data_IF_994326102430
#
_entry.id   IF_994326102430
#
_cell.length_a   1.000
_cell.length_b   1.000
_cell.length_c   1.000
_cell.angle_alpha   90.00
_cell.angle_beta   90.00
_cell.angle_gamma   90.00
#
_symmetry.space_group_name_H-M   'P 1'
#
loop_
_entity.id
_entity.type
_entity.pdbx_description
1 polymer ?
#
# COMPACT_ATOMS: atom_id res chain seq x y z
N UNK A 1 14.88 14.34 -6.53
CA UNK A 1 13.98 14.40 -7.97
C UNK A 1 12.36 14.01 -7.88
N UNK A 2 11.56 14.17 -8.49
CA UNK A 2 10.35 13.42 -8.65
C UNK A 2 10.35 12.39 -9.24
N UNK A 3 9.76 11.57 -8.36
CA UNK A 3 9.79 10.14 -9.03
C UNK A 3 8.89 10.03 -10.46
N UNK A 4 9.03 9.34 -11.61
CA UNK A 4 8.31 9.09 -12.81
C UNK A 4 6.98 8.18 -12.89
N UNK A 5 5.78 8.92 -12.89
CA UNK A 5 4.97 8.36 -11.97
C UNK A 5 4.22 7.32 -13.70
N UNK A 6 3.57 6.26 -13.41
CA UNK A 6 2.67 5.49 -14.21
C UNK A 6 1.27 5.56 -14.43
N UNK A 7 0.96 6.45 -15.04
CA UNK A 7 -0.40 6.71 -14.92
C UNK A 7 -1.49 5.71 -16.11
N UNK A 8 -0.62 4.70 -16.80
CA UNK A 8 -1.02 3.85 -17.58
C UNK A 8 -1.52 2.39 -16.47
N UNK A 9 -1.34 2.16 -15.56
CA UNK A 9 -1.41 1.40 -14.48
C UNK A 9 -2.66 1.69 -13.98
N UNK A 10 -3.61 3.14 -14.51
CA UNK A 10 -4.67 3.19 -14.12
C UNK A 10 -5.40 3.22 -15.52
N UNK A 11 -6.93 3.11 -15.66
CA UNK A 11 -8.13 3.06 -15.79
C UNK A 11 -8.34 4.88 -16.38
N UNK A 12 -9.09 4.51 -17.37
CA UNK A 12 -9.21 6.19 -17.86
C UNK A 12 -10.35 6.53 -17.08
N UNK A 13 -10.86 5.69 -16.22
CA UNK A 13 -12.18 6.10 -15.85
C UNK A 13 -11.61 6.59 -14.23
N UNK A 14 -10.96 5.69 -13.80
CA UNK A 14 -9.77 6.05 -12.51
C UNK A 14 -9.19 7.30 -12.62
N UNK A 15 -7.85 7.81 -13.68
CA UNK A 15 -7.75 9.10 -14.12
C UNK A 15 -8.95 9.80 -13.88
N UNK A 16 -9.89 10.07 -14.68
CA UNK A 16 -10.84 10.84 -14.20
C UNK A 16 -11.26 11.61 -13.01
N UNK A 17 -11.87 10.31 -12.67
CA UNK A 17 -12.21 10.13 -11.05
C UNK A 17 -11.12 11.00 -9.93
N UNK A 18 -9.66 9.91 -10.01
CA UNK A 18 -8.96 10.78 -9.37
C UNK A 18 -8.43 12.72 -9.52
N UNK A 19 -8.73 13.11 -10.70
CA UNK A 19 -8.73 14.68 -11.04
C UNK A 19 -9.52 14.99 -10.26
N UNK A 20 -11.23 14.56 -10.47
CA UNK A 20 -12.01 15.34 -9.94
C UNK A 20 -12.70 15.35 -8.44
N UNK A 21 -11.69 14.30 -7.58
CA UNK A 21 -11.55 13.84 -6.53
C UNK A 21 -10.44 15.36 -5.41
N UNK A 22 -9.55 15.66 -6.59
CA UNK A 22 -8.26 16.22 -5.49
C UNK A 22 -8.88 17.50 -4.50
N UNK A 23 -9.84 18.30 -5.45
CA UNK A 23 -10.63 19.57 -4.28
C UNK A 23 -11.13 18.98 -3.51
N UNK A 24 -11.53 17.41 -3.35
CA UNK A 24 -12.70 17.35 -2.09
C UNK A 24 -11.54 16.50 -1.34
N UNK A 25 -10.69 15.43 -1.84
CA UNK A 25 -9.67 14.94 -1.11
C UNK A 25 -8.77 15.89 -0.22
N UNK A 26 -8.46 17.13 -0.77
CA UNK A 26 -7.17 18.25 -0.35
C UNK A 26 -8.51 18.97 0.85
N UNK A 27 -10.09 18.82 0.93
CA UNK A 27 -10.97 19.59 2.12
C UNK A 27 -10.99 18.54 3.00
N UNK A 28 -11.03 17.29 2.64
CA UNK A 28 -11.09 15.96 3.54
C UNK A 28 -9.23 15.52 4.00
N UNK A 29 -8.06 16.46 3.54
CA UNK A 29 -6.71 16.22 4.12
C UNK A 29 -6.73 14.98 3.64
N UNK A 30 -7.36 14.18 2.88
CA UNK A 30 -6.81 12.90 2.55
C UNK A 30 -5.90 13.00 1.24
N UNK A 31 -5.36 11.96 1.45
CA UNK A 31 -3.97 11.15 0.49
C UNK A 31 -4.18 9.48 -0.10
N UNK A 32 -4.15 9.65 -1.50
CA UNK A 32 -4.49 8.30 -1.82
C UNK A 32 -2.94 7.23 -1.45
N UNK A 33 -3.51 6.14 -1.04
CA UNK A 33 -2.61 5.26 -1.08
C UNK A 33 -3.23 3.27 -1.20
N UNK A 34 -2.34 2.35 -0.61
CA UNK A 34 -2.97 1.45 -1.54
C UNK A 34 -2.30 0.67 -2.62
N UNK A 35 -3.29 -0.06 -3.73
CA UNK A 35 -2.63 -0.85 -4.68
C UNK A 35 -2.72 0.31 -5.96
N UNK A 36 -3.44 1.16 -5.58
CA UNK A 36 -3.45 2.31 -7.04
C UNK A 36 -2.62 3.56 -6.24
N UNK A 37 -2.23 3.75 -5.73
CA UNK A 37 -0.85 4.81 -5.81
C UNK A 37 0.26 3.97 -5.69
N UNK A 38 0.47 2.83 -5.37
CA UNK A 38 1.55 2.00 -5.57
C UNK A 38 1.78 1.21 -7.05
N UNK A 39 0.50 1.07 -7.76
CA UNK A 39 0.51 0.93 -9.34
C UNK A 39 1.03 2.50 -10.19
N UNK A 40 0.72 3.79 -9.58
CA UNK A 40 1.26 4.62 -9.95
C UNK A 40 2.54 4.79 -9.81
N UNK A 41 3.17 5.01 -8.60
CA UNK A 41 4.64 4.69 -8.46
C UNK A 41 5.64 3.72 -9.63
N UNK A 42 5.29 2.12 -9.44
CA UNK A 42 5.87 1.56 -9.87
C UNK A 42 5.44 0.38 -10.96
N UNK A 43 4.52 0.88 -12.15
CA UNK A 43 4.02 0.59 -13.37
C UNK A 43 4.01 -0.93 -13.05
N UNK A 44 4.01 -1.41 -12.21
CA UNK A 44 3.94 -2.87 -12.34
C UNK A 44 3.06 -3.45 -12.65
N UNK A 45 1.96 -3.36 -12.10
CA UNK A 45 0.10 -4.00 -12.56
C UNK A 45 -0.77 -2.89 -12.44
N UNK A 46 -1.66 -3.56 -13.06
CA UNK A 46 -2.99 -2.65 -13.18
C UNK A 46 -3.42 -2.64 -12.09
N UNK A 47 -4.40 -1.86 -11.02
CA UNK A 47 -5.21 -1.46 -9.77
C UNK A 47 -6.57 -1.12 -10.38
N UNK A 48 -7.83 -1.43 -9.60
CA UNK A 48 -9.24 -1.15 -9.74
C UNK A 48 -9.86 -0.30 -8.81
N UNK A 49 -8.98 -0.35 -8.04
CA UNK A 49 -10.15 0.42 -6.51
C UNK A 49 -8.94 2.02 -6.61
N UNK A 50 -9.64 3.06 -5.64
CA UNK A 50 -8.94 4.06 -5.79
C UNK A 50 -9.76 4.31 -3.76
N UNK A 51 -8.66 3.99 -3.23
CA UNK A 51 -8.18 4.64 -1.45
C UNK A 51 -7.22 5.49 -1.11
N UNK A 52 -8.33 5.93 -0.44
CA UNK A 52 -8.15 7.21 0.45
C UNK A 52 -8.25 7.26 1.68
N UNK A 53 -7.00 7.71 2.77
CA UNK A 53 -7.09 8.19 3.52
C UNK A 53 -6.65 9.27 4.08
N UNK A 54 -7.48 9.46 5.23
CA UNK A 54 -7.31 10.94 6.10
C UNK A 54 -7.12 10.71 7.92
N UNK A 55 -6.40 11.40 7.97
CA UNK A 55 -6.04 11.66 9.23
C UNK A 55 -7.34 12.12 10.24
N UNK A 56 -8.53 12.59 9.81
CA UNK A 56 -9.40 13.02 10.24
C UNK A 56 -10.93 12.53 9.45
N UNK A 57 -11.76 12.12 10.27
CA UNK A 57 -13.34 11.87 9.94
C UNK A 57 -13.46 12.58 9.01
N UNK A 58 -14.28 12.70 7.51
CA UNK A 58 -14.88 13.52 7.31
C UNK A 58 -16.41 12.98 7.19
N UNK A 59 -17.57 13.77 7.90
CA UNK A 59 -18.98 13.25 7.89
C UNK A 59 -19.64 12.72 6.84
N UNK A 60 -20.17 11.27 7.21
CA UNK A 60 -20.63 10.75 6.06
C UNK A 60 -21.86 11.58 5.02
N UNK A 61 -22.47 12.74 5.43
CA UNK A 61 -23.37 13.31 4.61
C UNK A 61 -22.51 14.15 3.58
N UNK A 62 -21.58 14.91 4.00
CA UNK A 62 -20.99 15.57 3.46
C UNK A 62 -19.92 15.14 2.63
N UNK A 63 -19.18 13.98 2.65
CA UNK A 63 -18.56 13.03 1.84
C UNK A 63 -19.45 12.27 0.99
N UNK A 64 -20.72 12.07 1.47
CA UNK A 64 -21.31 11.43 -0.11
C UNK A 64 -21.85 12.50 -0.64
N UNK A 65 -22.15 13.78 -0.30
CA UNK A 65 -22.31 15.03 -0.88
C UNK A 65 -21.04 15.05 -2.18
N UNK A 66 -20.52 15.18 -1.87
CA UNK A 66 -18.83 15.53 -2.60
C UNK A 66 -18.70 14.48 -3.95
N UNK A 67 -18.95 13.14 -3.09
CA UNK A 67 -19.35 11.95 -4.11
C UNK A 67 -20.00 12.22 -5.51
N UNK A 68 -21.05 12.46 -5.08
CA UNK A 68 -22.23 12.73 -5.77
C UNK A 68 -22.15 14.27 -6.93
N UNK A 69 -20.96 14.87 -6.44
CA UNK A 69 -20.78 15.86 -7.25
C UNK A 69 -19.49 15.70 -8.03
N UNK A 70 -18.60 14.47 -7.98
CA UNK A 70 -17.71 14.87 -9.22
C UNK A 70 -17.93 13.02 -9.97
N UNK A 71 -18.77 12.03 -9.15
CA UNK A 71 -19.28 10.93 -10.51
C UNK A 71 -20.71 11.37 -10.61
N UNK A 72 -21.18 10.08 -11.81
CA UNK A 72 -22.37 10.26 -12.33
C UNK A 72 -23.10 9.59 -11.22
N UNK A 73 -22.40 8.19 -11.00
CA UNK A 73 -23.17 7.23 -10.28
C UNK A 73 -22.55 6.52 -8.95
N UNK A 74 -23.24 6.41 -8.04
CA UNK A 74 -22.58 6.45 -6.62
C UNK A 74 -23.01 5.04 -6.02
N UNK A 75 -22.34 4.55 -5.46
CA UNK A 75 -23.59 3.39 -4.75
C UNK A 75 -22.58 3.15 -3.69
N UNK A 76 -23.39 2.69 -2.67
CA UNK A 76 -22.72 2.74 -1.34
C UNK A 76 -23.40 1.26 -0.50
N UNK A 77 -22.03 0.94 0.03
CA UNK A 77 -21.81 -0.13 0.63
C UNK A 77 -21.75 -0.08 2.11
N UNK A 78 -20.98 0.34 2.40
CA UNK A 78 -20.60 1.44 4.03
C UNK A 78 -20.67 3.20 3.96
N UNK A 79 -21.45 3.95 4.76
CA UNK A 79 -21.19 5.05 5.16
C UNK A 79 -21.31 5.45 6.47
N UNK A 80 -19.85 5.17 7.38
CA UNK A 80 -20.08 5.66 8.58
C UNK A 80 -19.24 6.74 9.19
N UNK A 81 -18.98 7.22 10.22
CA UNK A 81 -18.10 7.92 10.98
C UNK A 81 -16.51 7.48 10.79
N UNK A 82 -15.44 7.78 9.61
CA UNK A 82 -14.58 7.37 9.57
C UNK A 82 -14.57 6.22 8.34
N UNK A 83 -15.50 5.90 7.62
CA UNK A 83 -15.48 4.79 6.74
C UNK A 83 -16.36 4.89 5.73
N UNK A 84 -15.95 5.02 4.70
CA UNK A 84 -16.72 4.89 3.04
C UNK A 84 -16.24 3.93 2.69
N UNK A 85 -17.30 3.12 2.17
CA UNK A 85 -16.98 1.93 1.18
C UNK A 85 -17.97 1.80 -0.04
N UNK A 86 -17.43 1.83 -1.53
CA UNK A 86 -18.71 1.96 -2.20
C UNK A 86 -18.16 2.09 -3.29
N UNK A 87 -18.50 2.47 -4.40
CA UNK A 87 -18.31 2.58 -5.97
C UNK A 87 -18.81 3.99 -6.32
N UNK A 88 -17.66 4.53 -7.02
CA UNK A 88 -18.18 5.44 -7.61
C UNK A 88 -17.91 5.58 -9.54
N UNK A 89 -18.79 5.85 -10.36
CA UNK A 89 -18.94 5.55 -11.66
C UNK A 89 -18.56 4.32 -11.78
N UNK A 90 -18.27 2.98 -11.39
CA UNK A 90 -18.17 1.91 -11.23
C UNK A 90 -16.92 1.72 -10.63
N UNK A 91 -16.14 2.47 -10.21
CA UNK A 91 -15.10 2.37 -9.66
C UNK A 91 -14.84 2.13 -7.99
N UNK A 92 -14.35 1.14 -7.64
CA UNK A 92 -14.26 0.89 -6.56
C UNK A 92 -13.98 2.00 -5.65
N UNK A 93 -14.39 2.70 -4.52
CA UNK A 93 -14.20 3.76 -3.90
C UNK A 93 -13.97 3.72 -2.27
N UNK A 94 -12.93 3.98 -2.01
CA UNK A 94 -12.72 3.86 -0.69
C UNK A 94 -12.32 5.25 0.23
N UNK A 95 -12.81 5.40 1.11
CA UNK A 95 -12.29 6.53 2.35
C UNK A 95 -12.13 6.07 3.89
N UNK A 96 -10.83 5.99 4.53
CA UNK A 96 -10.80 5.71 5.92
C UNK A 96 -10.50 6.76 6.57
N UNK A 97 -10.47 6.69 7.54
CA UNK A 97 -9.82 7.67 8.81
C UNK A 97 -8.78 6.84 8.89
N UNK A 98 -7.72 7.57 9.17
CA UNK A 98 -6.16 6.78 9.13
C UNK A 98 -5.26 7.57 10.02
N UNK A 99 -5.42 7.60 11.31
CA UNK A 99 -4.81 8.08 12.44
C UNK A 99 -3.07 8.00 12.48
N UNK A 100 -2.58 7.27 11.49
CA UNK A 100 -1.22 6.36 12.07
C UNK A 100 -0.50 7.78 11.22
N UNK A 101 0.95 8.43 11.73
CA UNK A 101 1.48 9.27 10.91
C UNK A 101 2.00 9.33 10.14
N UNK A 102 2.44 10.36 8.91
CA UNK A 102 3.20 9.36 7.63
C UNK A 102 4.56 9.57 7.68
N UNK A 103 4.80 8.66 7.11
CA UNK A 103 6.39 8.31 7.67
C UNK A 103 7.60 9.65 6.70
N UNK A 104 6.99 9.53 5.72
CA UNK A 104 7.82 11.46 4.33
C UNK A 104 6.72 11.95 3.91
N UNK A 105 6.85 12.85 3.46
CA UNK A 105 6.23 13.83 2.55
C UNK A 105 4.81 13.01 1.61
N UNK A 106 4.28 13.65 1.49
CA UNK A 106 3.55 12.90 -0.23
C UNK A 106 3.96 13.67 -1.22
N UNK A 107 3.59 12.88 -2.53
CA UNK A 107 4.39 13.40 -3.42
C UNK A 107 2.54 14.12 -4.27
N UNK A 108 3.14 15.14 -4.88
CA UNK A 108 1.60 16.00 -5.90
C UNK A 108 1.00 14.58 -7.31
N UNK A 109 0.42 14.59 -7.58
CA UNK A 109 -0.33 13.84 -9.01
C UNK A 109 -1.41 14.50 -8.93
N UNK A 110 -1.69 15.24 -10.37
CA UNK A 110 -2.56 15.48 -11.04
C UNK A 110 -3.83 16.50 -9.76
N UNK A 111 -3.33 17.14 -8.56
CA UNK A 111 -3.31 17.85 -7.65
C UNK A 111 -4.01 16.75 -6.75
N UNK A 112 -3.46 15.70 -6.58
CA UNK A 112 -4.05 14.79 -5.17
C UNK A 112 -2.68 14.57 -4.68
N UNK A 113 -3.06 14.57 -3.10
CA UNK A 113 -1.80 13.93 -2.41
C UNK A 113 -1.61 12.13 -2.68
N UNK A 114 -0.32 11.71 -2.99
CA UNK A 114 -0.28 10.27 -2.67
C UNK A 114 0.70 10.25 -1.71
N UNK A 115 0.19 8.79 -0.80
CA UNK A 115 1.29 8.67 -0.11
C UNK A 115 2.87 7.95 -0.53
N UNK A 116 3.58 8.02 0.34
CA UNK A 116 4.96 7.92 -0.15
C UNK A 116 5.81 6.76 -0.31
N UNK A 117 6.81 6.00 -1.05
CA UNK A 117 6.85 4.75 -1.35
C UNK A 117 6.98 3.81 0.04
N UNK A 118 7.66 4.86 1.23
CA UNK A 118 7.62 4.01 2.42
C UNK A 118 6.45 3.71 3.26
N UNK A 119 6.03 4.52 3.22
CA UNK A 119 4.60 4.86 3.59
C UNK A 119 3.52 3.60 3.31
N UNK A 120 3.80 3.60 1.91
CA UNK A 120 2.82 1.90 1.12
C UNK A 120 3.65 1.14 1.41
N UNK A 121 5.00 0.54 1.36
CA UNK A 121 5.89 -0.34 2.19
C UNK A 121 5.16 -0.54 3.47
N UNK A 122 5.18 0.02 4.51
CA UNK A 122 4.35 -0.01 5.43
C UNK A 122 3.12 -0.68 5.59
N UNK A 123 1.78 0.05 5.32
CA UNK A 123 1.17 -0.28 4.62
C UNK A 123 0.22 -1.78 3.97
N UNK A 124 1.11 -1.92 3.16
CA UNK A 124 1.68 -3.47 2.47
C UNK A 124 2.31 -4.35 3.09
N UNK A 125 3.06 -3.99 4.11
CA UNK A 125 3.53 -5.23 4.89
C UNK A 125 2.34 -5.33 6.37
N UNK A 126 1.33 -4.58 7.10
CA UNK A 126 0.81 -4.35 7.47
C UNK A 126 -0.42 -5.15 7.00
N UNK A 127 -0.93 -5.09 5.63
CA UNK A 127 -2.24 -5.43 5.21
C UNK A 127 -1.89 -7.17 4.94
N UNK A 128 -0.58 -7.56 4.53
CA UNK A 128 -0.35 -9.13 4.66
C UNK A 128 -0.52 -9.84 6.17
N UNK A 129 -0.73 -9.08 6.74
CA UNK A 129 -0.52 -9.73 8.44
C UNK A 129 -2.08 -9.84 8.53
N UNK A 130 -2.69 -9.16 8.11
CA UNK A 130 -4.50 -8.63 8.28
C UNK A 130 -5.26 -10.08 7.28
N UNK A 131 -4.63 -9.46 5.99
CA UNK A 131 -5.37 -10.15 4.72
C UNK A 131 -4.36 -10.83 3.94
N UNK A 132 -4.18 -11.84 3.75
CA UNK A 132 -2.85 -12.73 2.98
C UNK A 132 -3.64 -12.65 1.34
N UNK A 133 -3.29 -11.64 0.54
CA UNK A 133 -3.27 -11.54 -0.82
C UNK A 133 -2.54 -11.31 -1.61
N UNK A 134 -2.12 -12.71 -2.53
CA UNK A 134 -1.08 -12.63 -3.94
C UNK A 134 -0.74 -11.37 -4.33
N UNK A 135 -1.65 -10.13 -4.15
CA UNK A 135 -1.27 -8.70 -4.79
C UNK A 135 -0.70 -8.11 -3.96
N UNK A 136 -0.95 -8.13 -2.25
CA UNK A 136 0.44 -7.89 -1.20
C UNK A 136 1.16 -8.50 -1.35
N UNK A 137 1.52 -9.42 -2.01
CA UNK A 137 3.11 -10.14 -1.84
C UNK A 137 3.54 -9.34 -3.30
N UNK A 138 3.10 -9.36 -4.28
CA UNK A 138 3.19 -8.88 -5.67
C UNK A 138 3.96 -7.16 -5.10
N UNK A 139 3.08 -6.87 -4.49
CA UNK A 139 3.58 -5.04 -4.04
C UNK A 139 4.45 -5.28 -3.28
N UNK A 140 4.37 -5.68 -2.26
CA UNK A 140 6.22 -6.07 -1.69
C UNK A 140 7.17 -6.34 -2.51
N UNK A 141 7.26 -6.90 -3.41
CA UNK A 141 8.40 -7.26 -4.80
C UNK A 141 8.80 -6.29 -5.25
N UNK A 142 7.70 -5.68 -6.01
CA UNK A 142 8.10 -5.20 -6.49
C UNK A 142 8.81 -3.49 -6.15
N UNK A 143 8.21 -3.21 -4.94
CA UNK A 143 8.94 -2.42 -3.86
C UNK A 143 10.38 -2.66 -3.91
N UNK A 144 11.03 -4.01 -3.44
CA UNK A 144 12.17 -4.30 -3.37
C UNK A 144 13.12 -4.38 -4.98
N UNK A 145 11.98 -4.45 -6.18
CA UNK A 145 12.51 -4.58 -7.33
C UNK A 145 12.97 -2.82 -7.91
N UNK A 146 12.53 -1.87 -6.79
CA UNK A 146 12.41 -0.45 -7.24
C UNK A 146 13.59 -0.06 -6.27
N UNK A 147 13.87 -0.75 -5.44
CA UNK A 147 15.58 -0.28 -4.77
C UNK A 147 14.99 -0.53 -2.57
N UNK A 148 14.06 -0.49 -2.81
CA UNK A 148 13.71 -0.85 -1.42
C UNK A 148 13.15 -1.60 -0.82
N UNK A 149 14.72 -2.29 -0.85
CA UNK A 149 15.01 -3.37 0.64
C UNK A 149 14.22 -3.78 1.69
N UNK A 150 13.89 -5.39 1.33
CA UNK A 150 12.84 -5.63 2.24
C UNK A 150 13.05 -5.15 3.68
N UNK A 151 14.31 -5.28 4.41
CA UNK A 151 15.01 -4.70 5.42
C UNK A 151 14.51 -3.23 5.84
N UNK A 152 14.38 -2.30 4.64
CA UNK A 152 13.96 -0.85 4.73
C UNK A 152 12.60 -1.04 5.00
N UNK A 153 12.00 -1.69 4.48
CA UNK A 153 9.93 -2.35 4.39
C UNK A 153 9.99 -2.39 5.57
N UNK A 154 10.54 -3.13 6.49
CA UNK A 154 10.55 -3.86 7.41
C UNK A 154 11.00 -2.60 8.73
N UNK A 155 11.87 -1.66 8.31
CA UNK A 155 12.09 -0.69 9.43
C UNK A 155 11.27 0.72 9.23
N UNK A 156 10.48 0.62 7.92
CA UNK A 156 9.18 1.44 7.92
C UNK A 156 8.06 0.88 8.69
N UNK A 157 7.76 0.07 8.42
CA UNK A 157 6.67 -0.77 8.92
C UNK A 157 6.74 -0.08 10.91
N UNK A 158 7.91 -0.89 11.15
CA UNK A 158 8.24 -0.58 12.46
C UNK A 158 7.79 1.01 12.87
N UNK A 159 8.69 1.97 12.44
CA UNK A 159 8.15 2.92 12.05
C UNK A 159 6.96 3.76 12.41
N UNK A 160 6.06 3.07 11.38
CA UNK A 160 4.38 3.20 11.19
C UNK A 160 3.86 3.10 12.17
N UNK A 161 3.95 1.78 12.79
CA UNK A 161 3.28 1.15 13.23
C UNK A 161 4.13 0.64 14.75
N UNK A 162 4.39 1.44 15.74
CA UNK A 162 5.09 0.90 16.85
C UNK A 162 4.89 0.14 17.46
N UNK A 163 3.41 -0.39 17.80
CA UNK A 163 3.04 -1.86 18.55
C UNK A 163 3.06 -3.00 17.47
N UNK A 164 3.24 -2.86 16.55
CA UNK A 164 3.26 -3.81 15.47
C UNK A 164 4.23 -5.04 15.68
N UNK A 165 4.57 -5.94 15.40
CA UNK A 165 5.46 -6.83 15.30
C UNK A 165 6.25 -7.47 14.16
N UNK A 166 6.87 -6.98 13.74
CA UNK A 166 8.12 -7.35 12.84
C UNK A 166 8.36 -8.81 12.29
N UNK A 167 8.16 -9.68 13.67
CA UNK A 167 8.52 -10.94 13.28
C UNK A 167 6.98 -11.99 12.73
N UNK A 168 6.03 -11.31 12.98
CA UNK A 168 4.95 -11.48 12.48
C UNK A 168 5.00 -10.99 11.46
N UNK A 169 5.06 -9.78 10.72
CA UNK A 169 5.25 -9.71 9.14
C UNK A 169 6.20 -10.57 8.84
N UNK A 170 7.68 -10.84 9.18
CA UNK A 170 8.30 -11.84 8.08
C UNK A 170 7.79 -13.29 8.40
N UNK A 171 7.17 -13.89 9.60
CA UNK A 171 6.27 -14.79 9.19
C UNK A 171 5.62 -15.45 8.14
N UNK A 172 4.52 -14.13 8.06
CA UNK A 172 3.00 -13.99 6.78
C UNK A 172 4.25 -14.11 5.80
N UNK A 173 4.93 -12.97 6.13
CA UNK A 173 5.91 -12.95 4.20
C UNK A 173 6.27 -14.42 3.75
N UNK A 174 6.52 -15.44 4.91
CA UNK A 174 7.29 -16.66 4.48
C UNK A 174 6.15 -17.77 4.43
N UNK A 175 4.93 -17.35 4.63
CA UNK A 175 3.81 -18.29 4.36
C UNK A 175 2.98 -17.92 3.17
N UNK A 176 3.27 -19.03 1.57
CA UNK A 176 2.00 -18.81 0.71
C UNK A 176 1.40 -19.41 0.22
N UNK A 177 0.99 -20.47 1.05
CA UNK A 177 -0.04 -21.75 0.98
C UNK A 177 -0.93 -21.18 0.64
N UNK A 178 -1.95 -20.14 1.25
CA UNK A 178 -3.31 -19.56 1.19
C UNK A 178 -3.13 -19.11 -0.17
N UNK A 179 -2.06 -18.23 -0.43
CA UNK A 179 -2.16 -16.91 -1.95
C UNK A 179 -1.56 -18.16 -3.09
N UNK A 180 -1.16 -19.03 -3.06
CA UNK A 180 -0.70 -20.35 -4.13
C UNK A 180 -1.84 -20.07 -5.50
N UNK A 181 -2.91 -20.26 -4.90
CA UNK A 181 -4.07 -20.58 -5.49
C UNK A 181 -5.26 -19.47 -6.06
N UNK A 182 -4.77 -18.34 -5.65
CA UNK A 182 -5.43 -17.34 -5.84
C UNK A 182 -4.72 -16.72 -7.36
N UNK A 183 -5.44 -15.77 -8.49
CA UNK A 183 -4.67 -15.59 -9.71
C UNK A 183 -3.91 -14.41 -9.98
N UNK A 184 -3.07 -14.00 -10.61
CA UNK A 184 -2.19 -13.21 -10.84
C UNK A 184 -3.16 -12.19 -11.24
N UNK A 185 -2.63 -10.52 -10.58
CA UNK A 185 -3.20 -9.58 -10.51
C UNK A 185 -2.60 -9.72 -12.20
N UNK A 186 -3.37 -8.65 -12.49
CA UNK A 186 -3.52 -8.25 -13.70
C UNK A 186 -1.91 -7.53 -14.29
N UNK A 187 -0.99 -8.16 -14.29
CA UNK A 187 0.36 -7.71 -14.29
C UNK A 187 0.97 -6.21 -15.71
N UNK A 188 1.61 -5.71 -15.17
CA UNK A 188 2.50 -4.70 -16.34
C UNK A 188 3.67 -5.21 -16.58
N UNK A 189 4.23 -5.29 -15.62
CA UNK A 189 5.61 -5.83 -15.73
C UNK A 189 6.05 -7.13 -16.01
N UNK A 190 6.95 -8.02 -16.41
CA UNK A 190 6.72 -9.56 -16.43
C UNK A 190 7.39 -10.09 -15.91
N UNK A 191 6.82 -9.99 -14.51
CA UNK A 191 6.81 -10.87 -13.05
C UNK A 191 5.76 -12.27 -12.78
N UNK A 192 6.68 -13.67 -12.70
CA UNK A 192 5.30 -14.68 -12.50
C UNK A 192 5.64 -14.82 -10.80
N UNK A 193 4.74 -15.49 -10.11
CA UNK A 193 4.65 -15.57 -9.17
C UNK A 193 5.82 -15.92 -8.47
N UNK A 194 6.39 -17.43 -9.42
CA UNK A 194 7.40 -18.09 -8.87
C UNK A 194 8.76 -17.44 -8.52
N UNK A 195 8.61 -16.52 -9.14
CA UNK A 195 9.88 -15.53 -9.20
C UNK A 195 9.94 -14.50 -7.97
N UNK A 196 8.64 -14.08 -8.19
CA UNK A 196 8.09 -13.51 -6.62
C UNK A 196 8.91 -14.21 -5.50
N UNK A 197 8.02 -15.21 -4.85
CA UNK A 197 8.20 -16.08 -4.28
C UNK A 197 9.68 -16.41 -3.74
N UNK A 198 10.41 -17.01 -5.05
CA UNK A 198 12.06 -17.09 -4.85
C UNK A 198 12.56 -15.57 -4.12
N UNK A 199 12.29 -14.76 -4.27
CA UNK A 199 12.92 -13.18 -4.16
C UNK A 199 12.64 -12.87 -2.78
N UNK A 200 11.50 -13.32 -2.71
CA UNK A 200 10.91 -13.25 -0.85
C UNK A 200 11.54 -13.92 -0.25
N UNK A 201 11.35 -15.61 -0.76
CA UNK A 201 12.12 -16.34 0.25
C UNK A 201 13.72 -16.00 0.38
N UNK A 202 14.41 -15.17 -0.67
CA UNK A 202 15.70 -15.19 -0.43
C UNK A 202 15.86 -13.86 0.51
N UNK A 203 14.87 -12.95 0.03
CA UNK A 203 15.33 -11.84 1.11
C UNK A 203 15.00 -11.80 2.74
N UNK A 204 14.03 -13.33 3.07
CA UNK A 204 14.09 -13.70 4.15
C UNK A 204 15.07 -14.21 5.03
N UNK A 205 15.48 -15.32 4.26
CA UNK A 205 16.80 -15.53 4.66
C UNK A 205 17.58 -15.43 5.05
N UNK A 206 18.48 -14.46 4.10
CA UNK A 206 19.53 -13.25 4.78
C UNK A 206 18.88 -12.30 5.86
N UNK A 207 17.83 -11.77 6.00
CA UNK A 207 17.43 -11.40 7.20
C UNK A 207 17.17 -12.13 8.58
N UNK A 208 17.19 -13.35 8.21
CA UNK A 208 17.01 -14.47 9.33
C UNK A 208 18.81 -14.70 10.15
N UNK A 209 19.67 -14.67 8.93
CA UNK A 209 21.28 -15.16 8.74
C UNK A 209 21.32 -13.75 9.43
N UNK A 210 21.16 -12.75 9.42
CA UNK A 210 21.42 -11.41 9.72
C UNK A 210 21.22 -11.40 11.28
N UNK A 211 20.55 -11.51 11.51
CA UNK A 211 20.11 -11.51 13.02
C UNK A 211 20.69 -12.88 13.75
N UNK A 212 20.65 -13.83 13.37
CA UNK A 212 21.53 -14.69 13.92
C UNK A 212 22.92 -14.19 14.15
N UNK A 213 23.44 -13.82 12.97
CA UNK A 213 24.90 -13.31 13.49
C UNK A 213 24.94 -12.72 14.41
N UNK A 214 23.94 -11.42 14.14
CA UNK A 214 24.12 -10.19 15.52
C UNK A 214 24.12 -10.64 16.91
N UNK A 215 23.22 -11.59 17.11
CA UNK A 215 22.59 -12.11 18.12
C UNK A 215 24.17 -12.84 18.68
N UNK A 216 24.81 -13.66 17.93
CA UNK A 216 25.86 -14.24 18.11
C UNK A 216 26.78 -13.36 18.58
N UNK A 217 27.33 -12.23 17.85
CA UNK A 217 28.35 -11.35 18.39
C UNK A 217 27.78 -10.55 19.54
N UNK A 218 26.86 -10.28 20.16
CA UNK A 218 26.68 -9.79 21.39
C UNK A 218 26.89 -10.82 22.40
N UNK A 219 26.75 -12.22 22.26
CA UNK A 219 26.92 -13.30 23.21
C UNK A 219 27.99 -13.77 23.15
N UNK A 220 28.97 -13.17 22.00
CA UNK A 220 30.35 -13.43 22.40
C UNK A 220 31.19 -12.18 22.99
N UNK A 221 30.77 -11.26 24.58
CA UNK A 221 31.49 -10.19 24.99
C UNK A 221 32.79 -9.81 24.54
N UNK A 222 33.44 -8.88 24.59
CA UNK A 222 34.89 -8.74 24.24
C UNK A 222 35.20 -9.72 25.51
N UNK A 223 36.21 -10.78 25.44
CA UNK A 223 37.18 -11.30 25.99
C UNK A 223 38.16 -10.50 26.79
N UNK A 224 37.87 -10.58 27.63
CA UNK A 224 38.54 -10.08 29.02
C UNK A 224 40.09 -10.38 28.83
#
# INVERSE_FOLDING_TARGET
MKPRLHPEALTDVQRRLLRATARPAAEWGAYLAGGSALALYLGHRRSVDLDWFAPRATPPAVLLASLKAIGKSVSVSQNTEGTFNGSVDGVKFSVFRYTYPQLRPTIEHEGCAIASSCDLAAMKLAAVCQRTTKRDYIDIHALMKSGLSLEAQLSAFHEKFPAGDPALVVRALGYFADVDKEPMPAMISPVTWDQAKRDLTRSLDRLNLEHALRTRCLSMGPDR
#
